data_IF_460475573430
#
_entry.id   IF_460475573430
#
_cell.length_a   1.000
_cell.length_b   1.000
_cell.length_c   1.000
_cell.angle_alpha   90.00
_cell.angle_beta   90.00
_cell.angle_gamma   90.00
#
_symmetry.space_group_name_H-M   'P 1'
#
loop_
_entity.id
_entity.type
_entity.pdbx_description
1 polymer ?
#
# COMPACT_ATOMS: atom_id res chain seq x y z
N UNK A 1 16.95 -10.46 -6.57
CA UNK A 1 16.30 -10.85 -7.33
C UNK A 1 14.53 -10.00 -7.15
N UNK A 2 13.69 -9.62 -7.69
CA UNK A 2 12.41 -8.75 -7.46
C UNK A 2 11.14 -9.86 -7.06
N UNK A 3 11.01 -9.56 -6.47
CA UNK A 3 9.89 -10.99 -5.98
C UNK A 3 8.53 -11.30 -6.76
N UNK A 4 8.17 -12.08 -7.35
CA UNK A 4 6.54 -11.44 -7.71
C UNK A 4 6.12 -12.72 -7.53
N UNK A 5 4.62 -12.85 -7.19
CA UNK A 5 3.88 -13.56 -7.30
C UNK A 5 2.64 -13.42 -7.98
N UNK A 6 1.86 -14.62 -8.91
CA UNK A 6 1.03 -14.47 -9.22
C UNK A 6 -0.17 -14.91 -8.93
N UNK A 7 -1.35 -13.71 -8.90
CA UNK A 7 -2.52 -14.59 -8.39
C UNK A 7 -3.77 -14.09 -9.59
N UNK A 8 -4.01 -15.08 -10.31
CA UNK A 8 -4.54 -15.51 -11.49
C UNK A 8 -4.23 -14.69 -12.57
N UNK A 9 -4.58 -13.52 -12.73
CA UNK A 9 -3.75 -12.88 -13.85
C UNK A 9 -3.03 -11.91 -13.89
N UNK A 10 -2.98 -11.67 -12.54
CA UNK A 10 -1.68 -10.59 -11.75
C UNK A 10 -0.89 -11.03 -11.50
N UNK A 11 0.19 -10.19 -11.59
CA UNK A 11 1.40 -10.44 -11.17
C UNK A 11 1.20 -8.81 -9.82
N UNK A 12 2.09 -9.43 -8.87
CA UNK A 12 1.90 -8.67 -7.66
C UNK A 12 3.45 -8.81 -7.39
N UNK A 13 4.17 -7.75 -7.06
CA UNK A 13 5.45 -7.25 -6.84
C UNK A 13 6.30 -6.35 -7.13
N UNK A 14 7.43 -6.23 -6.97
CA UNK A 14 8.16 -4.61 -7.34
C UNK A 14 8.09 -4.38 -8.82
N UNK A 15 7.85 -3.46 -9.45
CA UNK A 15 7.34 -2.74 -10.79
C UNK A 15 6.17 -3.44 -11.42
N UNK A 16 5.38 -3.57 -10.56
CA UNK A 16 4.26 -4.00 -11.25
C UNK A 16 2.70 -2.96 -10.04
N UNK A 17 1.84 -2.51 -10.47
CA UNK A 17 0.99 -2.03 -9.44
C UNK A 17 0.60 -2.47 -8.20
N UNK A 18 0.20 -1.95 -7.62
CA UNK A 18 -0.03 -2.57 -6.00
C UNK A 18 -1.93 -3.14 -6.40
N UNK A 19 -1.92 -4.09 -5.73
CA UNK A 19 -3.19 -4.85 -5.81
C UNK A 19 -4.39 -4.55 -4.70
N UNK A 20 -5.22 -4.20 -5.54
CA UNK A 20 -6.15 -3.68 -4.58
C UNK A 20 -7.82 -4.64 -4.10
N UNK A 21 -7.62 -4.82 -2.86
CA UNK A 21 -8.84 -6.07 -2.64
C UNK A 21 -10.03 -5.34 -2.00
N UNK A 22 -11.31 -5.02 -2.71
CA UNK A 22 -12.40 -4.58 -2.06
C UNK A 22 -12.53 -6.48 -1.02
N UNK A 23 -12.91 -5.96 0.16
CA UNK A 23 -13.16 -6.71 1.26
C UNK A 23 -14.62 -6.75 1.26
N UNK A 24 -15.39 -7.89 0.78
CA UNK A 24 -17.20 -7.87 1.30
C UNK A 24 -17.40 -7.85 2.64
N UNK A 25 -16.60 -8.56 2.98
CA UNK A 25 -17.20 -9.36 4.34
C UNK A 25 -18.56 -9.33 4.72
N UNK A 26 -19.70 -9.06 6.10
CA UNK A 26 -20.31 -9.23 6.04
C UNK A 26 -21.73 -8.05 5.62
N UNK A 27 -20.94 -6.97 4.82
CA UNK A 27 -21.85 -6.09 4.14
C UNK A 27 -22.94 -6.30 3.30
N UNK A 28 -22.98 -7.55 2.49
CA UNK A 28 -23.87 -7.82 2.14
C UNK A 28 -25.43 -8.51 2.91
N UNK A 29 -25.39 -7.71 4.06
CA UNK A 29 -26.30 -8.33 4.99
C UNK A 29 -27.62 -9.40 4.67
N UNK A 30 -26.91 -10.81 4.47
CA UNK A 30 -27.98 -11.74 3.72
C UNK A 30 -28.60 -11.38 3.24
N UNK A 31 -28.29 -10.44 1.96
CA UNK A 31 -29.10 -10.46 0.26
C UNK A 31 -27.93 -10.45 -0.35
N UNK A 32 -28.38 -11.26 -1.36
CA UNK A 32 -27.31 -11.69 -2.74
C UNK A 32 -27.15 -10.57 -3.36
N UNK A 33 -28.66 -10.10 -3.69
CA UNK A 33 -28.30 -8.95 -4.96
C UNK A 33 -27.86 -7.98 -4.68
N UNK A 34 -27.81 -7.64 -3.12
CA UNK A 34 -26.56 -6.53 -2.72
C UNK A 34 -25.60 -6.97 -2.56
N UNK A 35 -25.14 -8.25 -2.61
CA UNK A 35 -24.04 -8.42 -2.76
C UNK A 35 -23.50 -8.61 -4.06
N UNK A 36 -24.17 -9.20 -5.11
CA UNK A 36 -23.98 -8.76 -6.31
C UNK A 36 -23.75 -7.14 -7.18
N UNK A 37 -24.59 -5.80 -6.32
CA UNK A 37 -24.23 -4.72 -6.31
C UNK A 37 -23.29 -4.38 -6.07
N UNK A 38 -22.57 -4.97 -4.71
CA UNK A 38 -21.18 -4.45 -4.41
C UNK A 38 -20.04 -4.95 -4.91
N UNK A 39 -20.06 -6.07 -5.47
CA UNK A 39 -19.30 -6.77 -6.74
C UNK A 39 -18.87 -5.64 -7.73
N UNK A 40 -20.03 -5.20 -8.35
CA UNK A 40 -20.35 -4.01 -9.28
C UNK A 40 -19.44 -2.65 -8.81
N UNK A 41 -20.12 -2.75 -7.67
CA UNK A 41 -19.48 -1.02 -7.30
C UNK A 41 -17.78 -0.85 -6.91
N UNK A 42 -17.29 -2.36 -6.43
CA UNK A 42 -15.85 -2.49 -5.93
C UNK A 42 -14.86 -2.34 -7.41
N UNK A 43 -15.48 -2.97 -8.67
CA UNK A 43 -15.03 -2.95 -10.17
C UNK A 43 -15.47 -1.68 -10.28
N UNK A 44 -16.43 -0.92 -10.51
CA UNK A 44 -16.43 0.68 -10.95
C UNK A 44 -15.28 1.59 -9.78
N UNK A 45 -15.71 0.84 -8.83
CA UNK A 45 -14.62 1.83 -8.36
C UNK A 45 -12.91 1.49 -8.15
N UNK A 46 -12.86 0.67 -8.84
CA UNK A 46 -11.14 -0.32 -9.67
C UNK A 46 -10.51 -1.10 -8.64
N UNK A 47 -11.23 -1.47 -7.90
CA UNK A 47 -10.10 -2.59 -7.06
C UNK A 47 -9.79 -3.87 -7.89
N UNK A 48 -8.70 -4.25 -8.05
CA UNK A 48 -8.82 -5.45 -8.88
C UNK A 48 -9.18 -7.11 -8.39
N UNK A 49 -9.76 -6.85 -6.83
CA UNK A 49 -10.12 -8.54 -6.16
C UNK A 49 -11.61 -8.01 -5.69
N UNK A 50 -12.29 -8.94 -5.58
CA UNK A 50 -13.39 -8.52 -4.38
C UNK A 50 -12.97 -10.18 -3.59
N UNK A 51 -12.73 -9.91 -1.88
CA UNK A 51 -12.65 -11.06 -0.87
C UNK A 51 -13.78 -11.49 -0.52
N UNK A 52 -13.95 -12.55 -0.22
CA UNK A 52 -15.62 -13.19 0.49
C UNK A 52 -14.61 -13.27 1.96
N UNK A 53 -15.27 -14.34 3.05
CA UNK A 53 -15.13 -15.14 3.91
C UNK A 53 -16.19 -16.19 3.82
N UNK A 54 -15.35 -17.50 3.75
CA UNK A 54 -15.99 -18.62 3.89
C UNK A 54 -15.96 -19.80 5.00
N UNK A 55 -16.92 -19.26 6.06
CA UNK A 55 -17.37 -20.67 7.39
C UNK A 55 -19.11 -20.32 7.34
N UNK A 56 -19.10 -21.43 8.24
CA UNK A 56 -20.46 -21.46 9.25
C UNK A 56 -20.24 -20.91 10.56
N UNK A 57 -21.32 -20.64 11.19
CA UNK A 57 -21.10 -20.44 12.41
C UNK A 57 -20.88 -21.98 13.32
N UNK A 58 -20.76 -23.04 12.93
CA UNK A 58 -20.74 -23.87 13.75
C UNK A 58 -19.12 -24.59 13.34
N UNK A 59 -18.81 -24.22 11.95
CA UNK A 59 -17.13 -24.72 11.68
C UNK A 59 -16.07 -23.54 12.37
N UNK A 60 -16.73 -22.18 12.56
CA UNK A 60 -15.52 -21.52 13.23
C UNK A 60 -15.85 -21.18 14.48
N UNK A 61 -16.73 -21.62 15.16
CA UNK A 61 -16.99 -21.81 16.61
C UNK A 61 -18.32 -22.24 16.96
N UNK A 62 -18.64 -22.40 18.26
CA UNK A 62 -19.93 -23.68 18.82
C UNK A 62 -20.99 -22.85 19.19
N UNK A 63 -22.55 -22.64 19.06
CA UNK A 63 -23.11 -22.56 19.94
C UNK A 63 -23.09 -22.80 21.55
N UNK A 64 -22.48 -21.59 22.35
CA UNK A 64 -22.18 -21.62 23.57
C UNK A 64 -22.29 -20.42 24.34
N UNK A 65 -22.89 -19.90 25.34
CA UNK A 65 -23.30 -18.51 25.63
C UNK A 65 -22.59 -18.66 27.10
N UNK A 66 -21.48 -19.41 27.21
CA UNK A 66 -20.55 -18.90 28.50
C UNK A 66 -19.80 -17.89 28.85
N UNK A 67 -18.83 -17.86 29.47
CA UNK A 67 -18.21 -16.17 29.39
C UNK A 67 -17.20 -15.96 28.76
N UNK A 68 -16.69 -17.15 28.03
CA UNK A 68 -15.56 -17.05 27.09
C UNK A 68 -16.03 -17.01 25.65
N UNK A 69 -17.33 -17.40 25.35
CA UNK A 69 -18.22 -17.24 23.77
C UNK A 69 -18.91 -15.59 23.75
N UNK A 70 -18.69 -15.01 24.52
CA UNK A 70 -19.27 -13.91 25.10
C UNK A 70 -18.51 -12.62 24.70
N UNK A 71 -18.94 -11.86 23.82
CA UNK A 71 -18.18 -10.64 23.48
C UNK A 71 -17.81 -9.22 24.06
N UNK A 72 -16.97 -9.10 24.90
CA UNK A 72 -16.95 -7.81 25.92
C UNK A 72 -16.10 -7.12 25.85
N UNK A 73 -15.12 -7.28 24.70
CA UNK A 73 -13.85 -6.31 24.84
C UNK A 73 -13.75 -5.04 23.80
N UNK A 74 -14.82 -4.50 24.42
CA UNK A 74 -14.94 -3.09 24.33
C UNK A 74 -15.45 -2.83 22.92
N UNK A 75 -15.47 -3.55 22.05
CA UNK A 75 -15.89 -3.60 20.49
C UNK A 75 -17.12 -3.51 19.98
N UNK A 76 -17.42 -2.93 18.80
CA UNK A 76 -18.05 -2.41 18.02
C UNK A 76 -19.84 -3.65 18.35
N UNK A 77 -18.95 -5.10 18.54
CA UNK A 77 -19.75 -6.19 18.90
C UNK A 77 -20.12 -7.03 20.08
N UNK A 78 -19.92 -6.04 21.03
CA UNK A 78 -20.28 -6.02 22.47
C UNK A 78 -21.51 -6.54 22.75
N UNK A 79 -21.65 -7.52 23.44
CA UNK A 79 -23.28 -7.73 24.11
C UNK A 79 -23.95 -8.95 23.69
N UNK A 80 -23.37 -9.79 22.67
CA UNK A 80 -23.41 -10.94 21.94
C UNK A 80 -22.39 -11.89 22.28
N UNK A 81 -22.80 -12.82 21.89
CA UNK A 81 -21.93 -14.13 21.54
C UNK A 81 -21.42 -14.58 19.95
N UNK A 82 -20.11 -15.00 19.47
CA UNK A 82 -19.66 -15.53 18.70
C UNK A 82 -20.54 -15.78 17.69
N UNK A 83 -21.20 -17.29 17.95
CA UNK A 83 -21.54 -17.93 17.11
C UNK A 83 -22.64 -16.95 16.51
N UNK A 84 -23.90 -16.12 17.56
CA UNK A 84 -24.44 -15.35 16.76
C UNK A 84 -24.08 -14.11 16.32
N UNK A 85 -23.05 -13.56 16.07
CA UNK A 85 -22.45 -12.13 15.61
C UNK A 85 -21.88 -13.56 14.08
N UNK A 86 -21.44 -14.17 13.97
CA UNK A 86 -21.51 -15.34 13.11
C UNK A 86 -22.53 -15.72 12.21
N UNK A 87 -22.98 -15.88 12.65
CA UNK A 87 -24.79 -16.44 12.29
C UNK A 87 -25.39 -15.02 11.32
N UNK A 88 -24.98 -13.81 11.43
CA UNK A 88 -25.36 -12.74 10.92
C UNK A 88 -24.57 -12.32 9.95
N UNK A 89 -23.19 -12.60 10.07
CA UNK A 89 -22.05 -12.45 9.10
C UNK A 89 -21.47 -13.12 8.51
N UNK A 90 -22.23 -14.76 7.95
CA UNK A 90 -21.76 -15.36 6.95
C UNK A 90 -21.80 -15.21 5.79
N UNK A 91 -21.34 -15.28 4.90
CA UNK A 91 -21.47 -15.49 3.39
C UNK A 91 -21.97 -17.20 3.15
N UNK A 92 -23.37 -17.00 2.98
CA UNK A 92 -23.95 -18.15 2.35
C UNK A 92 -23.29 -19.11 1.30
N UNK A 93 -22.48 -20.54 1.68
CA UNK A 93 -22.00 -21.26 0.81
C UNK A 93 -22.27 -21.29 -0.63
N UNK A 94 -23.60 -21.68 -0.73
CA UNK A 94 -23.79 -21.55 -2.11
C UNK A 94 -24.53 -20.69 -2.93
N UNK A 95 -24.26 -19.32 -2.27
CA UNK A 95 -23.81 -17.69 -3.14
C UNK A 95 -22.44 -17.58 -3.79
N UNK A 96 -21.28 -18.16 -3.11
CA UNK A 96 -19.83 -18.32 -2.97
C UNK A 96 -19.34 -18.64 -4.81
N UNK A 97 -20.09 -19.73 -5.24
CA UNK A 97 -19.62 -20.27 -6.47
C UNK A 97 -20.53 -19.22 -7.67
N UNK A 98 -21.57 -18.72 -7.42
CA UNK A 98 -22.55 -17.71 -8.11
C UNK A 98 -21.28 -16.72 -8.19
N UNK A 99 -21.26 -15.55 -6.99
CA UNK A 99 -20.67 -14.62 -6.94
C UNK A 99 -19.32 -14.53 -7.55
N UNK A 100 -18.41 -15.45 -7.47
CA UNK A 100 -17.15 -15.71 -7.96
C UNK A 100 -17.00 -15.66 -9.71
N UNK A 101 -18.32 -16.49 -9.95
CA UNK A 101 -18.58 -16.18 -11.45
C UNK A 101 -19.22 -14.66 -12.21
N UNK A 102 -19.83 -14.25 -11.27
CA UNK A 102 -19.99 -12.37 -11.57
C UNK A 102 -18.88 -11.50 -11.49
N UNK A 103 -18.14 -12.00 -10.42
CA UNK A 103 -17.07 -10.69 -9.98
C UNK A 103 -16.11 -11.23 -11.20
N UNK A 104 -15.89 -12.54 -11.52
CA UNK A 104 -15.10 -12.95 -13.10
C UNK A 104 -15.66 -12.06 -13.91
N UNK A 105 -16.82 -11.96 -14.49
CA UNK A 105 -17.60 -11.67 -15.56
C UNK A 105 -17.41 -9.88 -15.63
N UNK A 106 -16.96 -9.57 -14.53
CA UNK A 106 -16.99 -8.13 -14.13
C UNK A 106 -15.48 -7.85 -14.44
N UNK A 107 -14.46 -8.90 -14.26
CA UNK A 107 -13.19 -8.75 -14.55
C UNK A 107 -12.35 -8.81 -13.18
N UNK A 108 -13.23 -8.72 -12.16
CA UNK A 108 -12.68 -8.64 -10.83
C UNK A 108 -11.93 -10.37 -10.61
N UNK A 109 -10.74 -10.10 -10.10
CA UNK A 109 -10.61 -11.76 -9.26
C UNK A 109 -11.08 -11.79 -8.14
N UNK A 110 -11.71 -13.25 -7.54
CA UNK A 110 -12.33 -13.62 -6.80
C UNK A 110 -11.89 -14.61 -6.04
N UNK A 111 -11.76 -14.26 -4.41
CA UNK A 111 -11.12 -15.52 -3.62
C UNK A 111 -11.92 -15.18 -2.20
N UNK A 112 -11.36 -16.11 -1.43
CA UNK A 112 -11.81 -15.78 0.18
C UNK A 112 -10.88 -15.95 1.45
N UNK A 113 -11.22 -15.70 2.54
CA UNK A 113 -10.96 -16.31 3.74
C UNK A 113 -11.60 -17.65 4.32
N UNK A 114 -10.91 -18.47 4.03
CA UNK A 114 -11.56 -19.53 4.61
C UNK A 114 -10.99 -19.69 6.39
N UNK A 115 -11.56 -20.52 7.48
CA UNK A 115 -11.63 -20.30 8.94
C UNK A 115 -11.71 -21.79 9.51
N UNK A 116 -11.69 -22.63 8.50
CA UNK A 116 -11.41 -23.80 8.66
C UNK A 116 -11.16 -25.26 7.63
N UNK A 117 -11.11 -26.34 7.83
CA UNK A 117 -10.51 -27.19 6.98
C UNK A 117 -11.40 -27.13 6.33
N UNK A 118 -12.81 -27.13 6.32
CA UNK A 118 -14.11 -27.61 5.03
C UNK A 118 -14.28 -26.26 4.35
N UNK A 119 -14.01 -25.44 4.95
CA UNK A 119 -14.22 -24.24 3.96
C UNK A 119 -12.32 -24.28 3.40
N UNK A 120 -11.67 -24.44 3.36
CA UNK A 120 -10.37 -24.77 2.66
C UNK A 120 -11.22 -25.97 1.45
N UNK A 121 -11.52 -26.63 1.98
CA UNK A 121 -11.69 -28.15 1.08
C UNK A 121 -13.02 -27.21 -0.01
N UNK A 122 -13.56 -26.61 0.25
CA UNK A 122 -14.98 -25.83 -0.66
C UNK A 122 -14.13 -24.79 -1.32
N UNK A 123 -13.17 -24.05 -1.31
CA UNK A 123 -12.35 -23.43 -1.99
C UNK A 123 -11.70 -23.65 -3.17
N UNK A 124 -11.48 -25.24 -2.36
CA UNK A 124 -10.61 -26.02 -3.90
C UNK A 124 -11.30 -26.36 -4.57
N UNK A 125 -12.95 -26.39 -4.11
CA UNK A 125 -14.35 -26.86 -5.35
C UNK A 125 -14.47 -25.67 -6.61
N UNK A 126 -14.21 -24.31 -5.96
CA UNK A 126 -14.32 -23.38 -6.51
C UNK A 126 -13.47 -22.61 -7.13
N UNK A 127 -12.17 -23.73 -7.34
CA UNK A 127 -10.60 -23.39 -7.64
C UNK A 127 -10.79 -22.22 -7.35
N UNK A 128 -10.62 -21.36 -6.46
CA UNK A 128 -9.89 -20.30 -5.85
C UNK A 128 -8.59 -19.55 -6.47
N UNK A 129 -8.07 -18.14 -7.07
CA UNK A 129 -7.10 -18.37 -7.22
C UNK A 129 -5.71 -17.91 -6.27
N UNK A 130 -6.19 -17.63 -4.92
CA UNK A 130 -5.04 -17.66 -3.79
C UNK A 130 -5.85 -17.69 -2.78
N UNK A 131 -5.77 -17.67 -1.08
CA UNK A 131 -6.04 -18.11 0.07
C UNK A 131 -6.23 -16.63 1.05
N UNK A 132 -6.67 -16.51 1.80
CA UNK A 132 -6.44 -15.10 2.73
C UNK A 132 -6.16 -15.98 4.14
N UNK A 133 -5.83 -16.10 4.85
CA UNK A 133 -5.35 -15.95 6.49
C UNK A 133 -5.44 -14.96 6.92
N UNK A 134 -6.93 -14.56 7.91
CA UNK A 134 -7.12 -13.70 8.95
C UNK A 134 -5.67 -13.74 9.87
N UNK A 135 -6.31 -12.14 10.37
CA UNK A 135 -5.35 -12.13 11.46
C UNK A 135 -5.45 -12.74 12.76
N UNK A 136 -6.68 -13.54 13.12
CA UNK A 136 -6.94 -14.40 14.35
C UNK A 136 -6.47 -15.69 14.18
N UNK A 137 -6.23 -16.47 12.84
CA UNK A 137 -6.22 -17.83 12.75
C UNK A 137 -4.37 -17.42 12.53
N UNK A 138 -3.75 -16.44 12.55
CA UNK A 138 -2.44 -16.57 12.00
C UNK A 138 -1.00 -17.56 12.90
N UNK A 139 -1.92 -17.68 14.32
CA UNK A 139 -0.98 -18.36 15.06
C UNK A 139 -1.63 -20.49 14.83
N UNK A 140 -3.09 -20.67 13.90
CA UNK A 140 -3.66 -22.10 13.77
C UNK A 140 -2.50 -22.71 13.45
N UNK A 141 -1.41 -23.17 13.36
CA UNK A 141 0.05 -23.32 12.63
C UNK A 141 -0.68 -24.71 11.07
N UNK A 142 -1.27 -25.81 12.56
CA UNK A 142 -2.00 -26.87 11.43
C UNK A 142 -2.65 -26.35 10.08
N UNK A 143 -3.60 -25.47 10.57
CA UNK A 143 -4.46 -24.91 9.49
C UNK A 143 -3.82 -24.26 8.26
N UNK A 144 -2.67 -23.92 8.48
CA UNK A 144 -2.07 -22.67 7.77
C UNK A 144 -1.06 -23.93 6.66
N UNK A 145 -0.55 -25.00 7.45
CA UNK A 145 -0.11 -25.97 6.92
C UNK A 145 -1.05 -26.92 5.59
N UNK A 146 -1.86 -27.17 6.01
CA UNK A 146 -3.23 -27.32 5.17
C UNK A 146 -3.20 -26.27 3.85
N UNK A 147 -3.68 -25.35 4.14
CA UNK A 147 -3.82 -24.05 3.10
C UNK A 147 -2.72 -24.15 2.17
N UNK A 148 -1.89 -24.14 3.04
CA UNK A 148 -0.09 -23.78 2.05
C UNK A 148 -0.25 -25.27 1.18
N UNK A 149 -0.49 -26.58 1.60
CA UNK A 149 -0.27 -27.74 1.24
C UNK A 149 -0.99 -28.02 -0.35
N UNK A 150 -2.45 -26.78 -0.06
CA UNK A 150 -2.48 -27.01 -1.87
C UNK A 150 -1.80 -26.28 -3.04
N UNK A 151 -1.11 -25.53 -2.54
CA UNK A 151 0.32 -24.59 -3.29
C UNK A 151 -0.38 -23.79 -3.93
N UNK A 152 -1.32 -22.66 -3.68
CA UNK A 152 -1.96 -21.95 -4.44
C UNK A 152 -1.05 -20.28 -3.75
N UNK A 153 -1.05 -19.25 -3.93
CA UNK A 153 -0.62 -18.10 -2.97
C UNK A 153 -1.21 -17.91 -1.42
N UNK A 154 -0.96 -17.37 -0.50
CA UNK A 154 -0.90 -17.31 0.71
C UNK A 154 -0.95 -15.83 0.77
N UNK A 155 -1.99 -14.73 1.44
CA UNK A 155 -2.11 -13.87 1.77
C UNK A 155 -2.26 -13.74 3.28
N UNK A 156 -1.28 -13.59 3.89
CA UNK A 156 -1.73 -13.75 5.61
C UNK A 156 -1.75 -12.05 6.12
N UNK A 157 -2.55 -11.85 7.36
CA UNK A 157 -3.07 -10.63 8.11
C UNK A 157 -2.19 -11.35 9.31
N UNK A 158 -1.52 -9.66 9.42
CA UNK A 158 -0.47 -9.90 10.77
C UNK A 158 -1.27 -9.27 12.11
N UNK A 159 -2.59 -9.10 11.65
CA UNK A 159 -2.94 -8.40 13.15
C UNK A 159 -3.19 -8.38 14.71
N UNK A 160 -3.02 -9.71 14.86
CA UNK A 160 -2.92 -9.91 16.55
C UNK A 160 -1.09 -10.36 17.10
N UNK A 161 -0.58 -10.45 15.58
CA UNK A 161 1.22 -11.33 15.84
C UNK A 161 2.07 -10.63 16.37
N UNK A 162 2.94 -11.19 17.00
CA UNK A 162 3.99 -10.92 17.54
C UNK A 162 5.21 -11.57 16.24
N UNK A 163 6.41 -11.35 16.28
CA UNK A 163 7.30 -11.71 15.51
C UNK A 163 7.60 -13.03 15.60
N UNK A 164 7.44 -13.64 15.95
CA UNK A 164 7.72 -15.54 16.29
C UNK A 164 6.66 -16.08 15.62
N UNK A 165 5.01 -15.46 16.05
CA UNK A 165 4.14 -15.75 15.40
C UNK A 165 4.08 -15.87 13.89
N UNK A 166 4.54 -14.73 13.50
CA UNK A 166 4.68 -14.16 11.87
C UNK A 166 5.69 -15.59 11.31
N UNK A 167 6.96 -15.76 12.07
CA UNK A 167 7.90 -16.21 12.30
C UNK A 167 7.16 -17.50 11.60
N UNK A 168 6.49 -18.54 12.96
CA UNK A 168 6.45 -19.67 12.69
C UNK A 168 5.15 -20.13 11.68
N UNK A 169 4.42 -18.72 11.26
CA UNK A 169 3.47 -18.97 10.42
C UNK A 169 4.44 -19.22 8.79
N UNK A 170 5.14 -18.43 8.37
CA UNK A 170 6.24 -18.36 7.41
C UNK A 170 6.37 -19.75 6.91
N UNK A 171 6.93 -20.19 8.20
CA UNK A 171 7.69 -21.28 8.42
C UNK A 171 6.72 -22.11 8.29
N UNK A 172 5.75 -22.54 8.45
CA UNK A 172 4.51 -23.50 8.10
C UNK A 172 4.11 -23.16 6.58
N UNK A 173 4.06 -22.67 6.00
CA UNK A 173 3.97 -22.79 4.79
C UNK A 173 5.13 -23.17 3.82
N UNK A 174 6.51 -22.73 4.53
CA UNK A 174 7.87 -23.45 3.95
C UNK A 174 8.02 -25.05 3.89
N UNK A 175 7.37 -25.23 5.18
CA UNK A 175 7.14 -26.58 5.43
C UNK A 175 6.30 -27.92 4.31
N UNK A 176 5.60 -27.18 3.92
CA UNK A 176 4.50 -27.87 2.89
C UNK A 176 4.86 -27.01 1.38
N UNK A 177 6.41 -26.84 1.06
CA UNK A 177 6.96 -26.62 -0.19
C UNK A 177 6.13 -24.98 -0.58
N UNK A 178 5.63 -24.06 -0.16
CA UNK A 178 4.90 -23.00 -0.70
C UNK A 178 5.55 -21.83 -0.09
N UNK A 179 5.89 -21.64 -1.07
CA UNK A 179 6.83 -19.86 -1.05
C UNK A 179 6.26 -18.62 -1.11
N UNK A 180 4.79 -19.07 -1.61
CA UNK A 180 4.21 -17.41 -2.61
C UNK A 180 3.52 -17.13 -1.18
N UNK A 181 4.38 -16.37 -0.87
CA UNK A 181 3.60 -16.10 0.67
C UNK A 181 3.03 -14.66 0.69
N UNK A 182 2.19 -13.89 0.90
CA UNK A 182 2.52 -12.33 0.75
C UNK A 182 1.70 -11.57 2.28
N UNK A 183 2.48 -10.89 3.00
CA UNK A 183 2.21 -10.29 4.87
C UNK A 183 1.69 -9.05 4.59
N UNK A 184 0.31 -8.63 5.08
CA UNK A 184 -0.20 -7.84 4.88
C UNK A 184 -0.29 -7.28 6.56
N UNK A 185 0.63 -5.92 6.90
CA UNK A 185 0.62 -5.43 8.30
C UNK A 185 -1.14 -4.95 8.29
N UNK A 186 -1.37 -5.66 9.94
CA UNK A 186 -2.80 -5.07 10.10
C UNK A 186 -2.96 -4.74 11.25
N UNK A 187 -3.60 -4.23 12.11
CA UNK A 187 -4.24 -3.62 13.78
C UNK A 187 -5.69 -4.07 13.17
N UNK A 188 -5.79 -5.77 14.48
CA UNK A 188 -7.20 -6.11 14.73
C UNK A 188 -8.01 -5.22 15.50
N UNK A 189 -8.21 -3.57 15.18
CA UNK A 189 -9.62 -2.67 15.73
C UNK A 189 -10.15 -1.94 14.65
N UNK A 190 -11.33 -1.97 15.53
CA UNK A 190 -12.32 -1.60 14.07
C UNK A 190 -13.38 -1.00 14.41
N UNK A 191 -12.94 0.51 13.92
CA UNK A 191 -12.10 1.29 13.13
C UNK A 191 -10.55 1.14 13.98
N UNK A 192 -9.45 1.04 13.20
CA UNK A 192 -8.35 1.12 14.32
C UNK A 192 -8.07 2.83 14.13
N UNK A 193 -7.43 3.18 15.40
CA UNK A 193 -6.64 4.82 15.59
C UNK A 193 -5.85 4.57 14.80
N UNK A 194 -5.34 6.40 14.09
CA UNK A 194 -4.04 6.16 13.83
C UNK A 194 -2.81 6.12 13.99
N UNK A 195 -2.75 6.23 15.33
CA UNK A 195 -1.62 5.71 16.10
C UNK A 195 -1.24 4.68 16.40
N UNK A 196 -2.31 3.94 16.27
CA UNK A 196 -1.87 1.93 16.33
C UNK A 196 -1.97 1.69 14.99
N UNK A 197 -1.60 2.27 14.37
CA UNK A 197 -1.25 1.56 12.61
C UNK A 197 0.31 1.16 12.86
N UNK A 198 1.25 1.85 12.65
CA UNK A 198 2.18 1.21 12.68
C UNK A 198 3.04 1.26 11.41
N UNK A 199 3.16 1.81 10.34
CA UNK A 199 3.01 1.78 8.87
C UNK A 199 4.93 1.20 8.81
N UNK A 200 5.65 1.75 9.35
CA UNK A 200 6.86 1.43 9.39
C UNK A 200 7.35 -0.18 9.69
N UNK A 201 6.34 -0.88 10.14
CA UNK A 201 6.72 -2.03 10.20
C UNK A 201 6.90 -2.93 8.26
N UNK A 202 5.80 -2.26 7.65
CA UNK A 202 5.92 -2.55 5.90
C UNK A 202 7.02 -2.97 5.85
N UNK A 203 8.08 -2.00 5.53
CA UNK A 203 9.27 -2.58 5.00
C UNK A 203 10.25 -3.45 6.21
N UNK A 204 9.94 -3.23 7.27
CA UNK A 204 10.95 -4.43 7.85
C UNK A 204 10.18 -6.05 7.86
N UNK A 205 9.00 -5.79 7.64
CA UNK A 205 8.55 -7.27 7.21
C UNK A 205 8.93 -7.97 6.01
N UNK A 206 9.08 -7.09 4.89
CA UNK A 206 9.50 -7.38 3.51
C UNK A 206 10.82 -7.47 3.44
N UNK A 207 12.05 -6.93 4.76
CA UNK A 207 13.23 -7.22 4.97
C UNK A 207 13.26 -8.68 5.49
N UNK A 208 12.58 -8.62 6.79
CA UNK A 208 12.80 -9.66 7.66
C UNK A 208 12.28 -11.04 7.00
N UNK A 209 11.55 -11.26 6.63
CA UNK A 209 10.73 -12.55 6.18
C UNK A 209 11.34 -12.39 4.77
N UNK A 210 11.46 -11.56 3.81
CA UNK A 210 12.31 -11.63 2.39
C UNK A 210 11.03 -11.62 1.87
N UNK A 211 9.72 -11.14 1.93
CA UNK A 211 8.30 -11.22 1.43
C UNK A 211 7.92 -10.44 0.56
N UNK A 212 6.70 -10.48 -0.24
CA UNK A 212 5.82 -9.50 -0.93
C UNK A 212 5.01 -9.23 0.53
N UNK A 213 5.02 -7.73 1.00
CA UNK A 213 4.20 -7.20 1.72
C UNK A 213 3.20 -5.94 1.40
N UNK A 214 2.14 -5.97 2.51
CA UNK A 214 1.06 -4.99 2.22
C UNK A 214 0.25 -4.67 3.57
N UNK A 215 -0.67 -4.09 3.09
CA UNK A 215 -1.57 -3.43 4.24
C UNK A 215 -3.58 -4.09 4.49
N UNK A 216 -3.66 -4.58 5.28
CA UNK A 216 -4.91 -4.87 5.41
C UNK A 216 -5.29 -3.64 6.05
N UNK A 217 -6.40 -2.99 6.31
CA UNK A 217 -6.39 -1.26 7.01
C UNK A 217 -7.54 -1.38 7.19
N UNK A 218 -7.86 -1.20 8.39
CA UNK A 218 -9.50 -0.60 9.08
C UNK A 218 -9.52 0.61 9.57
N UNK A 219 -8.63 1.66 9.07
CA UNK A 219 -9.01 3.13 9.22
C UNK A 219 -9.81 3.46 8.59
N UNK A 220 -10.46 5.18 9.08
CA UNK A 220 -11.23 5.60 8.60
C UNK A 220 -10.61 6.24 7.37
N UNK A 221 -10.93 6.37 5.78
CA UNK A 221 -10.77 7.15 4.76
C UNK A 221 -9.34 6.31 3.93
N UNK A 222 -8.90 6.69 3.09
CA UNK A 222 -7.33 5.99 2.46
C UNK A 222 -6.29 6.58 2.46
N UNK A 223 -5.79 7.20 3.53
CA UNK A 223 -4.71 8.30 4.14
C UNK A 223 -3.24 7.62 4.21
N UNK A 224 -4.19 6.23 5.27
CA UNK A 224 -3.52 5.07 5.49
C UNK A 224 -2.77 4.47 4.53
N UNK A 225 -3.66 3.57 3.96
CA UNK A 225 -3.37 2.98 2.66
C UNK A 225 -2.75 3.71 1.40
N UNK A 226 -2.22 5.05 1.54
CA UNK A 226 -1.63 5.65 0.61
C UNK A 226 -0.06 5.48 1.07
N UNK A 227 -0.18 6.02 2.15
CA UNK A 227 1.00 5.88 2.71
C UNK A 227 1.84 4.27 2.83
N UNK A 228 1.22 3.68 2.78
CA UNK A 228 1.58 1.94 2.83
C UNK A 228 2.41 1.43 1.38
N UNK A 229 1.40 2.20 0.61
CA UNK A 229 2.20 2.20 -0.91
C UNK A 229 3.42 2.68 -0.67
N UNK A 230 3.47 4.35 -0.48
CA UNK A 230 5.03 4.93 -0.60
C UNK A 230 5.79 4.36 -0.15
N UNK A 231 5.47 3.47 1.77
CA UNK A 231 6.94 2.39 2.17
C UNK A 231 6.64 0.86 1.65
N UNK A 232 6.56 0.85 0.02
CA UNK A 232 6.92 -0.35 -0.45
C UNK A 232 5.62 -0.97 -0.61
N UNK A 233 4.51 -0.99 0.18
CA UNK A 233 3.24 -2.13 -0.09
C UNK A 233 2.95 -2.45 -1.17
N UNK A 234 2.62 -3.84 -1.68
CA UNK A 234 2.43 -4.38 -2.99
C UNK A 234 0.89 -4.62 -2.71
N UNK A 235 0.01 -4.83 -1.41
CA UNK A 235 -1.44 -5.74 -1.80
C UNK A 235 -2.03 -4.03 -0.62
N UNK A 236 -2.90 -3.89 -1.12
CA UNK A 236 -3.68 -3.10 0.03
C UNK A 236 -5.46 -3.90 0.06
N UNK A 237 -5.84 -3.90 1.37
CA UNK A 237 -7.09 -4.52 1.19
C UNK A 237 -7.44 -4.02 2.12
N UNK A 238 -8.85 -3.61 1.74
CA UNK A 238 -9.99 -2.69 2.64
C UNK A 238 -11.18 -3.11 2.66
N UNK A 239 -12.10 -2.98 3.50
CA UNK A 239 -13.25 -3.24 3.61
C UNK A 239 -14.55 -2.22 2.85
N UNK A 240 -15.21 -3.14 2.38
CA UNK A 240 -15.89 -1.96 1.22
C UNK A 240 -17.58 -2.23 1.48
N UNK A 241 -18.54 -1.47 1.29
CA UNK A 241 -20.08 -1.03 1.99
C UNK A 241 -20.36 -0.23 0.54
N UNK A 242 -21.86 -0.47 0.45
CA UNK A 242 -22.78 0.58 -0.81
C UNK A 242 -22.30 1.98 0.31
N UNK A 243 -22.85 1.86 0.84
CA UNK A 243 -23.48 3.04 2.06
C UNK A 243 -23.45 2.43 3.60
N UNK A 244 -22.77 3.01 4.55
CA UNK A 244 -22.86 2.96 5.68
C UNK A 244 -23.94 3.46 6.53
N UNK A 245 -24.89 3.87 5.95
CA UNK A 245 -26.08 4.19 6.71
C UNK A 245 -27.36 2.96 6.80
N UNK A 246 -26.39 1.80 5.83
CA UNK A 246 -27.19 0.36 5.92
C UNK A 246 -27.20 -0.48 7.20
N UNK A 247 -26.40 0.29 7.84
CA UNK A 247 -25.56 -0.86 9.37
C UNK A 247 -25.04 -1.96 8.86
N UNK A 248 -24.82 -3.19 9.85
CA UNK A 248 -24.53 -4.41 9.83
C UNK A 248 -23.18 -4.57 10.80
N UNK A 249 -22.64 -5.77 10.52
CA UNK A 249 -21.46 -6.09 11.77
C UNK A 249 -20.10 -4.65 11.26
N UNK A 250 -19.95 -4.74 10.02
CA UNK A 250 -18.95 -4.37 9.65
C UNK A 250 -18.59 -2.67 9.04
N UNK A 251 -20.38 -2.20 9.22
CA UNK A 251 -20.54 -0.96 8.16
C UNK A 251 -19.81 0.41 8.71
N UNK A 252 -19.73 0.02 10.35
CA UNK A 252 -18.54 1.67 10.55
C UNK A 252 -17.03 1.81 10.46
N UNK A 253 -16.52 0.89 9.63
CA UNK A 253 -15.19 1.06 9.20
C UNK A 253 -14.94 0.66 7.61
N UNK A 254 -16.27 0.25 7.08
CA UNK A 254 -16.12 0.08 5.72
C UNK A 254 -15.97 1.59 4.59
N UNK A 255 -14.98 1.64 3.58
CA UNK A 255 -15.39 2.70 3.08
C UNK A 255 -16.08 2.16 1.97
N UNK A 256 -16.98 3.45 1.37
CA UNK A 256 -18.05 3.82 0.45
C UNK A 256 -17.27 3.78 -0.84
N UNK A 257 -18.14 3.67 -2.06
CA UNK A 257 -17.63 3.58 -3.54
C UNK A 257 -16.63 4.78 -4.01
N UNK A 258 -17.38 5.99 -3.53
CA UNK A 258 -16.94 7.17 -3.72
C UNK A 258 -15.30 7.00 -3.02
N UNK A 259 -15.02 7.08 -2.09
CA UNK A 259 -14.33 7.07 -1.06
C UNK A 259 -12.74 6.15 -1.76
N UNK A 260 -13.76 4.74 -1.76
CA UNK A 260 -13.17 3.72 -2.68
C UNK A 260 -12.15 4.56 -3.67
N UNK A 261 -12.93 4.78 -4.73
CA UNK A 261 -12.38 4.90 -5.74
C UNK A 261 -11.36 6.21 -6.09
N UNK A 262 -11.41 7.36 -5.02
CA UNK A 262 -10.40 8.16 -4.33
C UNK A 262 -9.41 7.81 -4.18
N UNK A 263 -9.45 6.69 -3.43
CA UNK A 263 -8.31 5.77 -2.79
C UNK A 263 -7.81 5.18 -3.80
N UNK A 264 -8.26 4.59 -4.36
CA UNK A 264 -7.24 3.71 -5.81
C UNK A 264 -6.61 4.35 -6.86
N UNK A 265 -7.30 5.69 -6.93
CA UNK A 265 -6.79 6.85 -8.03
C UNK A 265 -5.70 7.37 -7.31
N UNK A 266 -5.68 8.12 -6.05
CA UNK A 266 -4.49 8.45 -4.91
C UNK A 266 -3.40 7.77 -4.95
N UNK A 267 -3.56 6.53 -4.93
CA UNK A 267 -2.92 5.26 -4.72
C UNK A 267 -1.92 5.33 -6.32
N UNK A 268 -2.88 5.13 -7.64
CA UNK A 268 -1.96 5.46 -8.55
C UNK A 268 -1.53 6.47 -9.27
N UNK A 269 -1.52 7.74 -8.44
CA UNK A 269 -1.31 9.08 -8.57
C UNK A 269 0.22 8.95 -7.51
N UNK A 270 0.31 8.28 -6.32
CA UNK A 270 1.77 7.96 -5.83
C UNK A 270 2.50 7.08 -6.78
N UNK A 271 2.08 5.82 -7.02
CA UNK A 271 2.82 4.83 -7.93
C UNK A 271 3.47 5.85 -8.97
N UNK A 272 2.68 6.74 -9.52
CA UNK A 272 3.65 7.55 -10.89
C UNK A 272 5.05 8.55 -10.20
N UNK A 273 4.19 8.87 -8.46
CA UNK A 273 5.15 9.97 -8.24
C UNK A 273 6.28 9.17 -7.39
N UNK A 274 6.38 8.03 -7.00
CA UNK A 274 7.49 7.71 -6.25
C UNK A 274 8.68 7.46 -6.87
N UNK A 275 8.15 7.13 -8.31
CA UNK A 275 10.18 7.36 -9.57
C UNK A 275 10.57 6.27 -9.30
N UNK A 276 11.63 6.58 -9.19
CA UNK A 276 13.31 6.17 -8.93
C UNK A 276 14.10 6.75 -8.72
N UNK A 277 15.35 6.36 -7.59
CA UNK A 277 16.15 7.42 -7.30
C UNK A 277 17.34 7.86 -8.50
N UNK A 278 17.65 9.19 -8.31
CA UNK A 278 18.28 9.59 -9.76
C UNK A 278 18.42 11.46 -9.24
N UNK A 279 19.87 11.73 -9.44
CA UNK A 279 20.43 13.08 -9.11
C UNK A 279 20.47 13.97 -10.71
N UNK A 280 20.05 13.35 -11.90
CA UNK A 280 20.17 13.20 -13.04
C UNK A 280 18.80 14.41 -13.52
N UNK A 281 19.36 15.32 -14.04
CA UNK A 281 18.14 16.97 -14.12
C UNK A 281 17.94 16.07 -15.85
N UNK A 282 16.57 16.51 -15.72
CA UNK A 282 16.12 16.15 -17.20
C UNK A 282 16.54 17.56 -18.06
N UNK A 283 16.47 17.65 -19.20
CA UNK A 283 16.54 18.37 -20.02
C UNK A 283 16.28 20.00 -20.01
N UNK A 284 14.55 20.25 -19.44
CA UNK A 284 14.44 21.03 -18.66
C UNK A 284 15.12 21.57 -17.60
N UNK A 285 15.27 20.51 -16.82
CA UNK A 285 15.88 21.31 -15.32
C UNK A 285 17.46 21.70 -15.45
N UNK A 286 17.97 21.05 -16.68
CA UNK A 286 19.50 21.71 -17.26
C UNK A 286 19.20 23.10 -17.29
N UNK A 287 18.31 23.12 -18.20
CA UNK A 287 18.11 24.20 -19.16
C UNK A 287 17.66 26.13 -17.55
N UNK A 288 16.64 24.88 -16.94
CA UNK A 288 16.59 25.87 -15.72
C UNK A 288 17.46 26.53 -15.03
N UNK A 289 18.86 25.74 -15.03
CA UNK A 289 20.07 26.42 -14.63
C UNK A 289 20.70 27.22 -15.19
N UNK A 290 19.89 28.30 -16.01
CA UNK A 290 20.03 29.17 -16.45
C UNK A 290 19.63 30.36 -15.82
N UNK A 291 18.58 30.36 -14.76
CA UNK A 291 18.16 31.01 -13.40
C UNK A 291 18.96 30.78 -12.25
N UNK A 292 20.06 30.23 -12.09
CA UNK A 292 20.63 30.10 -11.26
C UNK A 292 21.51 31.11 -10.95
N UNK A 293 22.21 31.17 -9.85
CA UNK A 293 23.48 32.49 -9.45
C UNK A 293 24.45 31.87 -10.10
N UNK A 294 25.44 33.54 -10.62
CA UNK A 294 26.57 32.93 -11.52
C UNK A 294 27.57 34.14 -10.97
N UNK A 295 28.43 34.09 -11.09
CA UNK A 295 29.33 35.93 -10.56
C UNK A 295 29.28 36.42 -11.95
N UNK A 296 29.02 37.51 -11.54
CA UNK A 296 29.00 39.04 -12.76
C UNK A 296 29.15 39.96 -12.31
N UNK A 297 29.79 40.59 -13.38
CA UNK A 297 30.11 41.96 -13.45
C UNK A 297 28.91 43.62 -13.34
N UNK A 298 29.22 43.89 -11.75
CA UNK A 298 27.95 44.68 -11.36
C UNK A 298 28.69 45.92 -11.52
N UNK A 299 29.16 46.54 -11.99
CA UNK A 299 29.88 47.63 -12.40
C UNK A 299 30.95 47.55 -13.25
N UNK A 300 31.15 48.97 -14.55
CA UNK A 300 32.33 48.41 -15.36
C UNK A 300 33.63 48.55 -14.45
N UNK A 301 34.42 47.79 -15.67
CA UNK A 301 36.12 47.75 -14.53
C UNK A 301 36.61 47.75 -16.37
N UNK A 302 37.81 48.61 -15.74
CA UNK A 302 39.01 48.64 -16.53
C UNK A 302 40.39 47.65 -16.88
N UNK A 303 40.68 47.50 -17.21
CA UNK A 303 42.23 46.13 -17.56
C UNK A 303 43.04 46.93 -16.25
N UNK A 304 43.55 46.00 -15.69
CA UNK A 304 44.09 46.11 -14.58
C UNK A 304 43.16 46.47 -13.82
N UNK A 305 42.28 46.85 -12.90
CA UNK A 305 41.65 46.77 -12.29
C UNK A 305 41.34 45.45 -11.44
N UNK A 306 41.56 45.72 -10.06
CA UNK A 306 41.30 45.10 -9.30
C UNK A 306 39.65 44.35 -9.32
N UNK A 307 39.12 43.26 -8.92
CA UNK A 307 37.89 42.33 -8.58
C UNK A 307 37.89 42.74 -7.04
N UNK A 308 36.64 43.38 -6.61
CA UNK A 308 36.27 43.27 -5.72
C UNK A 308 34.83 43.16 -5.53
N UNK A 309 34.30 43.04 -4.00
CA UNK A 309 32.64 42.76 -3.88
C UNK A 309 31.72 43.13 -4.02
N UNK A 310 32.14 45.24 -4.39
CA UNK A 310 31.39 45.89 -5.27
C UNK A 310 31.21 45.72 -6.67
N UNK A 311 32.05 45.17 -7.49
CA UNK A 311 32.61 44.69 -8.77
C UNK A 311 31.82 43.93 -9.32
N UNK A 312 32.34 43.07 -8.65
CA UNK A 312 31.62 41.70 -9.28
C UNK A 312 31.10 40.90 -7.65
N UNK A 313 29.58 40.48 -8.79
CA UNK A 313 28.71 39.46 -7.35
C UNK A 313 28.26 38.16 -7.96
N UNK A 314 27.93 37.35 -6.73
CA UNK A 314 27.02 35.99 -6.70
C UNK A 314 25.52 36.97 -7.47
N UNK A 315 24.91 36.97 -8.80
CA UNK A 315 23.76 37.49 -8.94
C UNK A 315 23.45 36.29 -10.08
N UNK A 316 21.85 36.58 -10.24
CA UNK A 316 21.20 35.87 -11.82
C UNK A 316 21.51 36.92 -12.76
N UNK A 317 21.35 36.19 -14.09
CA UNK A 317 21.62 34.60 -14.34
C UNK A 317 22.90 33.81 -14.01
N UNK A 318 22.30 32.58 -14.68
CA UNK A 318 23.87 31.43 -14.77
C UNK A 318 24.36 31.36 -15.89
N UNK A 319 24.97 31.86 -16.38
CA UNK A 319 25.81 32.17 -17.56
C UNK A 319 26.82 32.41 -16.95
N UNK A 320 27.35 32.92 -15.79
CA UNK A 320 29.09 32.95 -15.15
C UNK A 320 29.29 31.96 -14.63
N UNK A 321 31.14 32.02 -14.33
CA UNK A 321 31.46 31.63 -13.54
C UNK A 321 30.69 30.75 -12.63
N UNK A 322 30.83 29.88 -11.76
CA UNK A 322 30.04 29.00 -10.79
C UNK A 322 30.63 30.04 -8.94
N UNK A 323 29.73 30.50 -8.32
CA UNK A 323 29.92 31.45 -7.71
C UNK A 323 30.49 31.03 -6.58
N UNK A 324 31.04 29.79 -6.14
CA UNK A 324 32.19 29.00 -5.24
C UNK A 324 33.50 29.53 -5.74
N UNK A 325 33.63 30.25 -6.81
CA UNK A 325 34.70 30.74 -7.26
C UNK A 325 34.99 32.53 -6.75
N UNK A 326 34.00 32.97 -6.08
CA UNK A 326 34.10 34.18 -5.86
C UNK A 326 35.28 34.27 -4.85
N UNK A 327 36.08 34.10 -3.97
CA UNK A 327 37.19 34.54 -3.16
C UNK A 327 38.26 34.15 -3.91
N UNK A 328 38.07 33.33 -5.36
CA UNK A 328 39.38 32.97 -5.75
C UNK A 328 39.99 34.22 -6.79
N UNK A 329 38.72 34.52 -7.02
CA UNK A 329 38.83 35.57 -7.99
C UNK A 329 38.28 37.61 -7.51
N UNK A 330 38.55 37.20 -6.19
CA UNK A 330 38.45 38.78 -5.23
C UNK A 330 39.99 38.82 -5.18
N UNK A 331 40.32 39.82 -5.70
CA UNK A 331 41.85 41.10 -4.98
C UNK A 331 42.72 40.40 -6.33
N UNK A 332 42.40 39.99 -7.34
CA UNK A 332 43.16 39.71 -8.95
C UNK A 332 42.77 40.88 -10.03
N UNK A 333 43.73 40.90 -10.43
CA UNK A 333 43.27 41.99 -11.61
C UNK A 333 42.90 41.16 -12.91
N UNK A 334 41.93 42.33 -13.44
CA UNK A 334 41.59 41.97 -15.03
C UNK A 334 42.31 42.47 -16.15
N UNK A 335 42.13 41.03 -17.05
CA UNK A 335 43.55 41.78 -18.19
C UNK A 335 42.75 42.52 -19.47
N UNK A 336 41.26 42.74 -19.37
CA UNK A 336 40.99 43.64 -20.47
C UNK A 336 39.35 44.14 -19.96
N UNK A 337 39.23 45.49 -20.34
CA UNK A 337 38.12 45.84 -20.06
C UNK A 337 36.58 44.72 -20.05
N UNK A 338 35.80 45.54 -18.30
CA UNK A 338 34.73 44.15 -18.79
C UNK A 338 33.22 45.43 -18.54
N UNK A 339 32.51 45.42 -19.46
CA UNK A 339 31.40 45.79 -19.04
C UNK A 339 30.20 45.55 -17.66
N UNK A 340 29.66 45.98 -17.08
CA UNK A 340 27.96 45.46 -16.01
C UNK A 340 27.49 44.63 -17.00
N UNK A 341 26.99 43.68 -16.25
CA UNK A 341 26.38 42.48 -17.28
C UNK A 341 27.31 41.42 -17.89
N UNK A 342 28.51 41.75 -17.67
CA UNK A 342 29.12 40.68 -18.53
C UNK A 342 29.16 39.38 -16.94
N UNK A 343 29.45 37.71 -17.83
CA UNK A 343 29.22 37.22 -17.26
C UNK A 343 30.45 37.01 -17.13
N UNK A 344 31.18 36.39 -15.56
CA UNK A 344 32.38 36.35 -15.05
C UNK A 344 33.20 35.06 -15.69
N UNK A 345 34.41 35.25 -16.31
CA UNK A 345 34.92 34.02 -16.47
C UNK A 345 36.55 33.98 -16.48
N UNK A 346 37.05 32.77 -15.79
CA UNK A 346 38.68 33.05 -15.74
C UNK A 346 39.38 33.05 -16.68
N UNK A 347 38.85 33.65 -17.91
CA UNK A 347 39.50 34.04 -19.16
C UNK A 347 40.02 35.38 -19.20
N UNK A 348 39.01 36.05 -18.13
CA UNK A 348 39.27 37.83 -17.51
C UNK A 348 40.35 38.24 -16.82
N UNK A 349 41.01 36.94 -16.30
CA UNK A 349 41.78 36.81 -14.79
C UNK A 349 43.21 37.01 -15.46
N UNK A 350 43.99 37.97 -14.80
CA UNK A 350 45.73 37.65 -15.19
C UNK A 350 46.30 36.71 -14.06
N UNK A 351 47.37 35.91 -14.69
CA UNK A 351 47.66 34.96 -14.12
C UNK A 351 47.63 34.71 -12.73
#
# INVERSE_FOLDING_TARGET
MDKTIKIANREIGNGHSTFIIAEMSANHLQDFDKAVEIIKAAKKAGADAIKLQTYTPDTITIDCDNEYFQIKQGTIWDGTTLHKLYQEAYTPWEWQPKLKKIAEDEGLICFSSPFDMTSVDFLEEMDVPAYKVASFEITDIPFIEYIASKGKPVIMSTGIANLSDIEEAVNACKRMGNNEIILLKCTSTYPSPMEGVNLKTIPNLSETFNVITGLSDHTLGGAVSIAAVALGAKVIEKHFILSRDEKGPDAAFSMEPKEFKKMVQDIRNVEKALGKVTYELTEKQKKSREHSRSLFVVKDIKEGEILTEENVRSIRPGFGMKTKYIKDILDKKVKMDLKKGTPMDWKFIEE
#
